data_IF_269966393571
#
_entry.id   IF_269966393571
#
_cell.length_a   1.000
_cell.length_b   1.000
_cell.length_c   1.000
_cell.angle_alpha   90.00
_cell.angle_beta   90.00
_cell.angle_gamma   90.00
#
_symmetry.space_group_name_H-M   'P 1'
#
loop_
_entity.id
_entity.type
_entity.pdbx_description
1 polymer ?
#
# COMPACT_ATOMS: atom_id res chain seq x y z
N UNK A 1 -22.14 -7.47 -9.53
CA UNK A 1 -21.34 -5.96 -9.22
C UNK A 1 -20.55 -5.90 -10.19
N UNK A 2 -20.38 -4.93 -10.72
CA UNK A 2 -19.57 -4.68 -11.81
C UNK A 2 -17.62 -4.70 -11.24
N UNK A 3 -16.66 -4.76 -11.85
CA UNK A 3 -15.59 -4.95 -11.10
C UNK A 3 -15.41 -3.19 -11.00
N UNK A 4 -14.79 -2.83 -9.95
CA UNK A 4 -14.10 -1.47 -10.09
C UNK A 4 -13.10 -1.05 -9.42
N UNK A 5 -12.18 -0.26 -9.70
CA UNK A 5 -10.71 0.22 -9.50
C UNK A 5 -11.16 1.24 -8.16
N UNK A 6 -10.57 1.72 -7.43
CA UNK A 6 -10.61 3.30 -6.36
C UNK A 6 -9.38 3.35 -6.88
N UNK A 7 -9.68 5.24 -7.61
CA UNK A 7 -8.65 5.96 -7.82
C UNK A 7 -8.78 6.98 -7.03
N UNK A 8 -7.81 7.11 -6.50
CA UNK A 8 -7.34 8.71 -5.14
C UNK A 8 -6.65 9.35 -5.89
N UNK A 9 -6.48 10.78 -5.74
CA UNK A 9 -5.92 11.73 -6.42
C UNK A 9 -5.95 12.37 -5.24
N UNK A 10 -4.31 12.88 -4.72
CA UNK A 10 -3.54 13.42 -3.73
C UNK A 10 -2.51 13.85 -4.31
N UNK A 11 -2.50 15.26 -4.20
CA UNK A 11 -1.07 16.00 -4.62
C UNK A 11 -1.23 17.65 -4.65
N UNK A 12 -0.15 18.32 -5.24
CA UNK A 12 -0.14 19.59 -5.18
C UNK A 12 0.47 20.07 -6.62
N UNK A 13 -0.27 20.72 -7.00
CA UNK A 13 0.14 21.64 -8.53
C UNK A 13 -0.25 23.06 -8.77
N UNK A 14 1.61 23.22 -8.17
CA UNK A 14 0.86 24.78 -8.49
C UNK A 14 0.98 25.53 -10.13
N UNK A 15 -0.09 26.69 -10.13
CA UNK A 15 -0.07 27.40 -10.88
C UNK A 15 -1.69 26.85 -11.65
N UNK A 16 -1.92 25.58 -11.62
CA UNK A 16 -2.75 24.68 -11.77
C UNK A 16 -4.49 25.40 -12.02
N UNK A 17 -5.28 25.90 -12.54
CA UNK A 17 -6.53 26.32 -12.56
C UNK A 17 -7.81 25.11 -12.72
N UNK A 18 -7.73 24.47 -13.42
CA UNK A 18 -8.31 23.14 -13.64
C UNK A 18 -7.72 22.37 -13.75
N UNK A 19 -8.22 21.15 -12.79
CA UNK A 19 -7.41 19.86 -13.24
C UNK A 19 -8.75 18.77 -12.96
N UNK A 20 -8.67 17.91 -13.82
CA UNK A 20 -9.80 16.24 -14.17
C UNK A 20 -8.95 15.50 -14.28
N UNK A 21 -9.56 14.08 -13.83
CA UNK A 21 -9.09 13.07 -14.26
C UNK A 21 -10.38 12.76 -15.37
N UNK A 22 -9.14 12.10 -16.20
CA UNK A 22 -10.57 11.54 -17.56
C UNK A 22 -9.96 10.36 -17.77
N UNK A 23 -11.16 9.24 -18.22
CA UNK A 23 -11.42 8.52 -18.48
C UNK A 23 -13.18 8.32 -19.38
N UNK A 24 -12.76 6.97 -20.29
CA UNK A 24 -13.61 6.81 -21.17
C UNK A 24 -14.59 8.22 -22.06
N UNK A 25 -13.49 9.03 -22.52
CA UNK A 25 -13.81 10.62 -23.00
C UNK A 25 -14.55 11.21 -21.51
N UNK A 26 -14.90 11.11 -20.43
CA UNK A 26 -15.35 12.08 -19.61
C UNK A 26 -13.86 12.35 -18.75
N UNK A 27 -14.20 13.66 -18.39
CA UNK A 27 -13.40 14.92 -17.93
C UNK A 27 -14.25 14.78 -15.89
N UNK A 28 -13.54 14.65 -15.34
CA UNK A 28 -13.97 14.46 -13.87
C UNK A 28 -13.21 15.51 -12.85
N UNK A 29 -14.07 16.33 -12.65
CA UNK A 29 -12.78 17.27 -12.28
C UNK A 29 -12.40 17.24 -10.80
N UNK A 30 -11.70 17.73 -10.19
CA UNK A 30 -10.70 17.44 -8.74
C UNK A 30 -10.54 18.75 -7.79
N UNK A 31 -11.08 18.88 -6.98
CA UNK A 31 -11.38 19.83 -6.23
C UNK A 31 -10.23 19.95 -5.58
N UNK A 32 -9.81 21.83 -5.85
CA UNK A 32 -8.45 22.20 -5.08
C UNK A 32 -9.09 22.73 -4.00
N UNK A 33 -8.18 22.41 -2.81
CA UNK A 33 -8.16 22.90 -1.55
C UNK A 33 -6.83 23.38 -0.97
N UNK A 34 -6.82 24.60 -0.85
CA UNK A 34 -5.39 25.48 0.01
C UNK A 34 -4.02 24.83 -1.40
N UNK A 35 -4.47 24.90 -2.91
CA UNK A 35 -3.95 24.43 -3.48
C UNK A 35 -3.00 23.26 -3.78
N UNK A 36 -4.04 22.04 -3.01
CA UNK A 36 -3.78 20.74 -2.85
C UNK A 36 -5.42 20.40 -3.44
N UNK A 37 -4.93 19.37 -4.55
CA UNK A 37 -6.24 18.59 -5.03
C UNK A 37 -6.02 17.05 -4.98
N UNK A 38 -7.63 17.28 -4.41
CA UNK A 38 -7.92 15.36 -3.67
C UNK A 38 -9.00 15.39 -4.14
N UNK A 39 -9.17 14.37 -4.54
CA UNK A 39 -10.65 13.60 -5.01
C UNK A 39 -10.32 11.65 -5.03
N UNK A 40 -11.74 11.25 -4.61
CA UNK A 40 -11.55 9.67 -4.93
C UNK A 40 -12.58 8.88 -5.63
N UNK A 41 -12.19 8.09 -7.07
CA UNK A 41 -12.76 7.88 -7.83
C UNK A 41 -13.39 6.14 -7.88
N UNK A 42 -14.51 5.82 -8.30
CA UNK A 42 -14.56 4.44 -8.79
C UNK A 42 -14.46 4.09 -10.26
N UNK A 43 -13.66 3.49 -11.05
CA UNK A 43 -13.84 2.94 -12.03
C UNK A 43 -14.04 1.95 -12.31
N UNK A 44 -15.26 1.96 -12.89
CA UNK A 44 -15.95 0.47 -13.41
C UNK A 44 -15.15 -0.02 -14.74
N UNK A 45 -14.87 -1.40 -14.89
CA UNK A 45 -14.72 -2.01 -15.77
C UNK A 45 -16.03 -3.24 -16.40
N UNK A 46 -16.07 -2.37 -18.11
CA UNK A 46 -17.08 -3.43 -18.55
C UNK A 46 -16.55 -4.23 -19.18
N UNK A 47 -15.30 -4.33 -19.30
CA UNK A 47 -14.88 -5.46 -20.07
C UNK A 47 -13.49 -6.11 -19.28
N UNK A 48 -12.76 -7.23 -19.31
CA UNK A 48 -11.58 -7.51 -18.62
C UNK A 48 -9.90 -6.70 -19.45
N UNK A 49 -10.32 -5.88 -20.31
CA UNK A 49 -9.23 -5.07 -20.74
C UNK A 49 -8.45 -4.11 -19.65
N UNK A 50 -7.65 -3.41 -20.25
CA UNK A 50 -7.13 -2.35 -19.49
C UNK A 50 -7.70 -1.11 -19.77
N UNK A 51 -8.15 -0.37 -18.75
CA UNK A 51 -9.04 1.24 -19.06
C UNK A 51 -7.89 2.33 -18.63
N UNK A 52 -7.32 3.19 -19.71
CA UNK A 52 -6.49 4.46 -20.05
C UNK A 52 -7.47 5.42 -19.32
N UNK A 53 -6.43 6.16 -18.33
CA UNK A 53 -6.83 7.33 -17.73
C UNK A 53 -5.55 8.31 -17.59
N UNK A 54 -5.56 9.72 -17.49
CA UNK A 54 -4.90 10.68 -17.81
C UNK A 54 -5.69 11.89 -16.68
N UNK A 55 -4.58 12.91 -16.76
CA UNK A 55 -5.05 13.95 -16.19
C UNK A 55 -4.95 15.05 -17.08
N UNK A 56 -6.25 15.54 -17.17
CA UNK A 56 -6.12 17.03 -17.95
C UNK A 56 -6.33 18.23 -17.07
N UNK A 57 -5.48 18.70 -17.28
CA UNK A 57 -4.85 20.35 -16.55
C UNK A 57 -4.84 21.68 -17.23
N UNK A 58 -5.75 22.66 -16.99
CA UNK A 58 -5.73 23.27 -17.69
C UNK A 58 -6.53 23.02 -19.37
N UNK A 59 -5.70 23.02 -20.37
CA UNK A 59 -5.70 22.67 -21.75
C UNK A 59 -4.45 21.84 -21.97
N UNK A 60 -4.05 21.53 -21.11
CA UNK A 60 -3.14 20.09 -21.29
C UNK A 60 -3.36 19.01 -20.94
N UNK A 61 -2.98 17.94 -21.51
CA UNK A 61 -3.45 16.38 -21.30
C UNK A 61 -1.97 15.93 -20.63
N UNK A 62 -1.82 14.81 -19.92
CA UNK A 62 -0.61 14.28 -19.48
C UNK A 62 -0.48 12.78 -20.26
N UNK A 63 0.68 12.31 -19.90
CA UNK A 63 0.91 10.96 -20.68
C UNK A 63 -0.35 10.11 -20.00
N UNK A 64 -0.89 8.58 -20.64
CA UNK A 64 -2.00 7.92 -20.04
C UNK A 64 -0.99 6.20 -19.33
N UNK A 65 -1.98 6.51 -18.25
CA UNK A 65 -1.93 5.31 -17.26
C UNK A 65 -2.77 4.32 -17.75
N UNK A 66 -2.19 3.15 -17.75
CA UNK A 66 -3.55 1.90 -17.61
C UNK A 66 -3.57 1.40 -16.11
N UNK A 67 -4.95 1.22 -16.30
CA UNK A 67 -5.58 0.67 -15.39
C UNK A 67 -5.95 -1.01 -15.17
N UNK A 68 -5.19 -1.28 -14.55
CA UNK A 68 -5.56 -3.07 -14.82
C UNK A 68 -7.18 -3.54 -14.17
N UNK A 69 -7.57 -4.29 -14.64
CA UNK A 69 -8.56 -4.87 -14.68
C UNK A 69 -8.72 -5.73 -13.69
N UNK A 70 -9.14 -5.75 -12.07
CA UNK A 70 -9.32 -6.24 -10.87
C UNK A 70 -9.69 -8.18 -11.32
N UNK A 71 -8.51 -8.37 -11.78
CA UNK A 71 -8.71 -10.15 -11.66
C UNK A 71 -9.03 -10.70 -9.89
N UNK A 72 -10.18 -11.51 -9.69
CA UNK A 72 -10.79 -11.51 -8.80
C UNK A 72 -10.65 -11.33 -7.45
N UNK A 73 -11.60 -10.57 -6.79
CA UNK A 73 -12.61 -10.17 -5.51
C UNK A 73 -11.11 -9.17 -5.02
N UNK A 74 -10.13 -9.00 -5.09
CA UNK A 74 -9.39 -7.91 -4.84
C UNK A 74 -9.39 -6.40 -4.94
N UNK A 75 -9.76 -5.82 -3.76
CA UNK A 75 -9.80 -4.12 -3.82
C UNK A 75 -8.36 -3.82 -4.31
N UNK A 76 -8.17 -3.13 -5.28
CA UNK A 76 -7.37 -2.49 -5.72
C UNK A 76 -7.63 -1.09 -5.78
N UNK A 77 -6.61 -0.24 -5.14
CA UNK A 77 -6.55 1.31 -5.05
C UNK A 77 -5.36 1.88 -5.89
N UNK A 78 -5.60 2.68 -6.20
CA UNK A 78 -4.61 3.48 -7.20
C UNK A 78 -4.49 5.08 -6.32
N UNK A 79 -3.19 5.06 -5.95
CA UNK A 79 -2.70 6.18 -5.27
C UNK A 79 -2.18 7.64 -6.80
N UNK A 80 -3.04 8.28 -7.39
CA UNK A 80 -2.19 8.99 -8.60
C UNK A 80 -2.13 10.49 -8.16
N UNK A 81 -0.70 10.54 -9.08
CA UNK A 81 -0.57 12.04 -8.59
C UNK A 81 0.03 12.51 -10.70
N UNK A 82 0.21 13.73 -10.60
CA UNK A 82 0.49 14.35 -12.20
C UNK A 82 1.90 15.34 -11.43
N UNK A 83 3.15 15.33 -12.52
CA UNK A 83 4.04 16.42 -12.17
C UNK A 83 4.38 17.04 -13.28
N UNK A 84 4.94 18.66 -13.44
CA UNK A 84 5.39 18.86 -14.45
C UNK A 84 7.07 18.33 -14.61
N UNK A 85 7.28 18.47 -15.92
CA UNK A 85 8.89 18.49 -15.98
C UNK A 85 9.31 19.03 -17.27
N UNK A 86 10.08 20.48 -17.33
CA UNK A 86 9.66 21.56 -18.33
C UNK A 86 8.38 21.46 -19.16
N UNK A 87 8.00 21.63 -20.13
CA UNK A 87 6.73 21.76 -20.84
C UNK A 87 6.19 20.15 -21.03
N UNK A 88 6.15 19.39 -20.12
CA UNK A 88 5.96 17.88 -20.28
C UNK A 88 5.08 17.29 -18.80
N UNK A 89 3.65 16.72 -18.78
CA UNK A 89 2.97 16.63 -17.99
C UNK A 89 2.97 14.77 -17.71
N UNK A 90 3.48 14.56 -16.35
CA UNK A 90 3.27 13.29 -17.08
C UNK A 90 3.10 13.00 -15.45
N UNK A 91 2.15 11.01 -15.46
CA UNK A 91 1.11 10.89 -14.70
C UNK A 91 2.36 9.82 -13.66
N UNK A 92 1.64 9.86 -12.84
CA UNK A 92 2.24 8.78 -11.79
C UNK A 92 1.13 7.81 -10.97
N UNK A 93 1.45 6.68 -10.80
CA UNK A 93 0.26 6.07 -10.38
C UNK A 93 0.93 4.41 -9.55
N UNK A 94 0.90 4.93 -7.81
CA UNK A 94 0.78 4.04 -7.12
C UNK A 94 -0.09 2.77 -6.74
N UNK A 95 -0.15 1.71 -6.87
CA UNK A 95 -1.04 0.42 -6.91
C UNK A 95 -0.87 0.41 -5.20
N UNK A 96 -1.92 0.15 -4.96
CA UNK A 96 -2.05 -0.20 -3.22
C UNK A 96 -3.01 -1.83 -3.53
N UNK A 97 -2.56 -3.30 -3.22
CA UNK A 97 -3.25 -3.86 -2.94
C UNK A 97 -3.84 -4.22 -1.73
N UNK A 98 -4.74 -4.10 -0.95
CA UNK A 98 -5.00 -4.03 0.33
C UNK A 98 -5.45 -5.99 0.13
N UNK A 99 -4.06 -6.24 1.01
CA UNK A 99 -4.05 -7.94 1.32
C UNK A 99 -2.79 -7.94 2.17
N UNK A 100 -3.17 -7.96 3.44
CA UNK A 100 -2.88 -8.94 5.10
C UNK A 100 -3.75 -8.26 5.86
N UNK A 101 -3.94 -9.35 6.75
CA UNK A 101 -4.34 -8.80 7.97
C UNK A 101 -3.08 -8.31 9.14
N UNK A 102 -3.28 -6.94 9.12
CA UNK A 102 -1.92 -6.54 9.97
C UNK A 102 -2.30 -7.33 11.43
N UNK A 103 -1.45 -8.30 11.72
CA UNK A 103 -1.34 -8.66 13.21
C UNK A 103 -0.15 -7.21 14.11
N UNK A 104 -1.62 -6.58 14.84
CA UNK A 104 -0.70 -5.67 15.59
C UNK A 104 -0.20 -6.43 16.39
N UNK A 105 1.50 -6.23 16.09
CA UNK A 105 1.99 -6.57 17.40
C UNK A 105 2.17 -5.69 18.43
N UNK A 106 1.80 -5.73 19.60
CA UNK A 106 1.70 -4.83 20.65
C UNK A 106 2.72 -4.30 21.51
N UNK A 107 3.61 -3.19 21.14
CA UNK A 107 4.54 -2.59 21.81
C UNK A 107 3.99 -2.25 23.10
N UNK A 108 4.84 -3.02 23.94
CA UNK A 108 4.83 -3.15 25.49
C UNK A 108 6.10 -1.95 25.26
N UNK A 109 5.76 -0.83 25.91
CA UNK A 109 7.05 0.59 26.40
C UNK A 109 8.57 -0.29 27.65
N UNK A 110 9.45 -0.08 26.79
CA UNK A 110 10.77 0.09 27.47
C UNK A 110 11.74 -0.92 26.59
N UNK A 111 12.35 -0.55 26.42
CA UNK A 111 13.74 -1.15 26.14
C UNK A 111 14.33 -1.46 24.92
N UNK A 112 15.43 -0.72 24.22
CA UNK A 112 16.14 -0.52 23.86
C UNK A 112 16.70 -1.00 22.06
N UNK A 113 16.97 -0.73 21.24
CA UNK A 113 17.28 -0.72 19.87
C UNK A 113 18.13 -1.86 19.47
N UNK A 114 17.75 -2.85 19.05
CA UNK A 114 18.03 -4.04 18.50
C UNK A 114 17.76 -3.80 16.83
N UNK A 115 18.61 -3.47 16.12
CA UNK A 115 18.32 -3.50 14.76
C UNK A 115 18.99 -5.52 13.99
N UNK A 116 17.93 -6.31 14.19
CA UNK A 116 17.81 -7.63 13.78
C UNK A 116 17.56 -7.65 12.70
N UNK A 117 18.43 -7.27 11.43
CA UNK A 117 18.26 -7.88 10.34
C UNK A 117 18.47 -9.36 10.06
N UNK A 118 17.05 -10.20 10.57
CA UNK A 118 17.09 -11.54 10.31
C UNK A 118 17.13 -11.96 8.82
N UNK A 119 18.06 -13.31 8.36
CA UNK A 119 18.59 -13.07 7.27
C UNK A 119 17.29 -13.89 6.81
N UNK A 120 17.26 -13.40 5.59
CA UNK A 120 16.66 -14.57 4.27
C UNK A 120 16.78 -15.86 4.78
N UNK A 121 15.25 -16.45 5.31
CA UNK A 121 15.26 -18.16 5.55
C UNK A 121 14.70 -19.02 4.13
N UNK A 122 15.29 -19.57 3.74
CA UNK A 122 15.07 -20.28 2.13
C UNK A 122 13.54 -21.49 2.69
N UNK A 123 12.58 -21.09 1.62
CA UNK A 123 11.68 -21.41 1.65
C UNK A 123 11.72 -23.45 1.19
N UNK A 124 11.69 -23.56 2.58
CA UNK A 124 12.06 -25.18 2.82
C UNK A 124 10.71 -25.60 3.11
N UNK A 125 9.60 -26.12 2.01
CA UNK A 125 8.68 -26.70 1.95
C UNK A 125 9.10 -28.32 1.76
N UNK A 126 9.25 -29.10 2.85
CA UNK A 126 9.85 -30.56 2.38
C UNK A 126 9.96 -31.07 3.96
N UNK A 127 9.80 -30.59 5.14
CA UNK A 127 9.77 -31.53 6.76
C UNK A 127 8.56 -32.16 7.13
N UNK A 128 8.54 -33.13 6.99
CA UNK A 128 7.37 -33.98 7.76
C UNK A 128 6.70 -33.75 9.11
N UNK A 129 5.20 -33.58 9.38
CA UNK A 129 5.12 -33.10 10.62
C UNK A 129 5.87 -33.32 11.90
N UNK A 130 6.48 -34.31 12.27
CA UNK A 130 6.72 -34.99 13.32
C UNK A 130 8.60 -34.18 13.52
N UNK A 131 9.26 -33.69 12.59
CA UNK A 131 10.28 -33.15 12.97
C UNK A 131 10.00 -31.48 13.07
N UNK A 132 8.75 -30.78 12.72
CA UNK A 132 7.86 -29.90 13.10
C UNK A 132 7.97 -29.80 14.54
N UNK A 133 7.51 -30.83 15.04
CA UNK A 133 6.89 -30.83 16.76
C UNK A 133 8.11 -30.82 17.29
N UNK A 134 9.06 -31.64 16.87
CA UNK A 134 10.06 -31.72 17.75
C UNK A 134 11.24 -30.44 17.65
N UNK A 135 11.04 -29.68 17.16
CA UNK A 135 11.69 -28.20 16.97
C UNK A 135 11.16 -27.37 17.85
N UNK A 136 9.59 -27.34 17.73
CA UNK A 136 8.41 -26.88 18.42
C UNK A 136 8.88 -26.82 20.06
N UNK A 137 8.93 -28.41 20.26
CA UNK A 137 9.05 -28.83 21.74
C UNK A 137 10.39 -28.33 22.54
N UNK A 138 11.61 -28.61 21.45
CA UNK A 138 12.82 -27.95 22.29
C UNK A 138 13.01 -26.14 22.34
N UNK A 139 12.27 -25.87 21.88
CA UNK A 139 12.31 -24.33 21.69
C UNK A 139 11.31 -23.73 23.21
N UNK A 140 10.24 -24.72 23.11
CA UNK A 140 9.56 -24.24 24.14
C UNK A 140 9.97 -24.53 25.70
N UNK A 141 11.23 -26.08 25.71
CA UNK A 141 12.07 -25.95 26.71
C UNK A 141 13.10 -25.51 27.13
N UNK A 142 13.89 -24.43 26.25
CA UNK A 142 14.57 -23.36 26.62
C UNK A 142 13.98 -21.80 26.80
N UNK A 143 12.87 -22.01 26.33
CA UNK A 143 11.81 -20.83 27.17
C UNK A 143 11.37 -20.72 28.19
N UNK A 144 11.62 -22.26 28.83
CA UNK A 144 10.94 -22.22 30.32
C UNK A 144 11.88 -21.96 31.09
N UNK A 145 13.41 -22.21 30.58
CA UNK A 145 14.41 -22.57 31.46
C UNK A 145 15.12 -20.93 31.97
N UNK A 146 15.12 -20.38 30.59
CA UNK A 146 15.45 -18.99 30.63
C UNK A 146 14.33 -17.82 31.79
N UNK A 147 13.16 -18.26 32.11
CA UNK A 147 12.36 -17.84 32.56
C UNK A 147 12.61 -17.56 34.34
N UNK A 148 12.93 -18.27 34.95
CA UNK A 148 13.85 -18.34 35.88
C UNK A 148 14.34 -17.82 36.65
N UNK A 149 15.15 -17.31 35.74
CA UNK A 149 16.80 -16.81 36.02
C UNK A 149 16.82 -15.27 35.75
N UNK A 150 16.05 -14.44 35.55
CA UNK A 150 15.88 -12.52 35.78
C UNK A 150 15.55 -12.22 36.74
N UNK A 151 16.20 -11.32 37.63
CA UNK A 151 16.42 -10.98 38.82
C UNK A 151 15.30 -9.86 39.08
N UNK A 152 14.94 -9.55 40.08
CA UNK A 152 13.77 -8.23 40.28
C UNK A 152 13.95 -7.36 40.17
N UNK A 153 12.88 -6.51 39.23
CA UNK A 153 13.03 -5.33 38.83
C UNK A 153 13.08 -4.04 40.05
N UNK A 154 13.69 -2.91 40.16
CA UNK A 154 14.54 -1.97 41.29
C UNK A 154 13.17 -1.47 41.49
N UNK A 155 13.42 -0.54 42.99
CA UNK A 155 12.34 0.00 43.19
C UNK A 155 12.34 1.32 42.98
N UNK A 156 10.69 1.96 42.54
CA UNK A 156 10.52 3.34 42.04
C UNK A 156 10.90 4.70 42.73
N UNK A 157 12.02 5.77 42.20
CA UNK A 157 11.95 6.79 43.05
C UNK A 157 10.77 7.89 43.11
#
# INVERSE_FOLDING_TARGET
MAPFVTVNCNFQLEGAKEVALVWDGEARPIQCTGGRYEASFKVYFENEGPKPVHFRVDNKTSDDHHLRHPLYFTNIAYTMSVKWTGDRMSISAEESREAKRLFLVPITPGGESATIVSPALPNRSGLPPKEKQELVAGATKALKTARTTLPPPPPPI
#
